data_IF_191836544085
#
_entry.id   IF_191836544085
#
_cell.length_a   1.000
_cell.length_b   1.000
_cell.length_c   1.000
_cell.angle_alpha   90.00
_cell.angle_beta   90.00
_cell.angle_gamma   90.00
#
_symmetry.space_group_name_H-M   'P 1'
#
loop_
_entity.id
_entity.type
_entity.pdbx_description
1 polymer ?
#
# COMPACT_ATOMS: atom_id res chain seq x y z
N UNK A 1 0.72 16.91 -9.13
CA UNK A 1 -0.13 15.67 -9.11
C UNK A 1 0.84 14.69 -8.78
N UNK A 2 0.88 13.43 -7.54
CA UNK A 2 2.04 13.01 -7.44
C UNK A 2 1.64 11.42 -7.91
N UNK A 3 2.39 10.74 -8.14
CA UNK A 3 1.93 8.97 -8.33
C UNK A 3 3.33 8.52 -7.55
N UNK A 4 2.57 7.24 -6.49
CA UNK A 4 3.80 6.37 -6.18
C UNK A 4 3.15 4.69 -6.00
N UNK A 5 3.95 4.37 -5.98
CA UNK A 5 3.70 2.69 -5.60
C UNK A 5 4.25 2.70 -4.35
N UNK A 6 3.23 1.80 -3.06
CA UNK A 6 3.79 1.31 -1.69
C UNK A 6 4.40 -0.20 -2.12
N UNK A 7 5.42 -0.83 -2.24
CA UNK A 7 5.77 -2.10 -2.15
C UNK A 7 5.00 -2.55 -0.72
N UNK A 8 4.26 -3.54 -0.68
CA UNK A 8 3.73 -3.89 0.96
C UNK A 8 3.95 -5.54 1.00
N UNK A 9 4.99 -5.85 2.44
CA UNK A 9 5.19 -7.06 2.75
C UNK A 9 4.21 -7.13 3.73
N UNK A 10 3.78 -8.17 3.99
CA UNK A 10 2.55 -9.17 4.99
C UNK A 10 2.94 -9.95 5.69
N UNK A 11 2.65 -10.00 6.59
CA UNK A 11 2.97 -11.14 7.24
C UNK A 11 2.52 -12.52 7.08
N UNK A 12 2.19 -13.84 7.39
CA UNK A 12 1.20 -14.76 7.18
C UNK A 12 0.20 -14.40 7.92
N UNK A 13 -1.08 -14.19 6.97
CA UNK A 13 -2.70 -13.81 7.74
C UNK A 13 -3.42 -15.00 7.90
N UNK A 14 -4.17 -15.22 8.93
CA UNK A 14 -5.28 -16.41 8.66
C UNK A 14 -6.43 -16.11 8.04
N UNK A 15 -6.54 -14.87 8.16
CA UNK A 15 -7.96 -14.69 7.46
C UNK A 15 -8.06 -14.65 6.18
N UNK A 16 -6.93 -14.37 5.15
CA UNK A 16 -6.79 -14.72 3.67
C UNK A 16 -6.48 -13.23 3.24
N UNK A 17 -5.59 -13.40 2.16
CA UNK A 17 -4.70 -12.31 1.26
C UNK A 17 -5.81 -11.09 0.68
N UNK A 18 -7.13 -12.26 0.39
CA UNK A 18 -8.23 -11.07 -0.44
C UNK A 18 -8.60 -10.17 0.96
N UNK A 19 -8.83 -10.47 2.23
CA UNK A 19 -9.21 -9.53 3.22
C UNK A 19 -8.27 -8.16 3.25
N UNK A 20 -7.17 -8.56 4.02
CA UNK A 20 -5.85 -7.56 3.64
C UNK A 20 -5.70 -6.89 2.20
N UNK A 21 -6.53 -7.50 1.63
CA UNK A 21 -6.27 -6.11 0.65
C UNK A 21 -7.38 -5.26 0.13
N UNK A 22 -8.56 -5.76 0.99
CA UNK A 22 -9.60 -4.64 1.16
C UNK A 22 -9.21 -3.96 2.03
N UNK A 23 -8.39 -3.96 3.31
CA UNK A 23 -8.14 -3.49 4.74
C UNK A 23 -7.22 -2.42 3.84
N UNK A 24 -6.09 -2.59 2.99
CA UNK A 24 -5.40 -1.66 2.31
C UNK A 24 -6.23 -0.69 1.58
N UNK A 25 -6.74 -0.95 1.00
CA UNK A 25 -7.83 -0.04 -0.39
C UNK A 25 -9.01 0.95 0.94
N UNK A 26 -9.33 0.41 2.21
CA UNK A 26 -9.99 0.87 3.28
C UNK A 26 -9.30 2.19 3.92
N UNK A 27 -7.60 1.99 3.60
CA UNK A 27 -6.98 3.25 4.19
C UNK A 27 -7.05 4.47 3.46
N UNK A 28 -7.22 5.13 2.66
CA UNK A 28 -7.73 5.67 1.95
C UNK A 28 -8.15 5.86 0.23
N UNK A 29 -9.14 7.11 0.23
CA UNK A 29 -8.84 7.26 -1.41
C UNK A 29 -8.34 7.60 -2.46
N UNK A 30 -6.75 8.27 -1.21
CA UNK A 30 -6.12 8.24 -2.58
C UNK A 30 -5.06 7.12 -3.11
N UNK A 31 -6.08 5.66 -2.54
CA UNK A 31 -5.46 4.63 -3.34
C UNK A 31 -6.30 4.12 -4.48
N UNK A 32 -5.23 4.10 -5.82
CA UNK A 32 -6.27 4.12 -7.06
C UNK A 32 -6.40 2.40 -7.37
N UNK A 33 -4.98 1.82 -6.76
CA UNK A 33 -5.81 0.53 -6.83
C UNK A 33 -4.64 -0.39 -5.53
N UNK A 34 -4.82 -1.72 -5.31
CA UNK A 34 -3.51 -2.41 -4.88
C UNK A 34 -3.96 -3.88 -5.66
N UNK A 35 -2.58 -4.64 -5.83
CA UNK A 35 -2.40 -5.46 -6.72
C UNK A 35 -1.72 -6.93 -5.44
N UNK A 36 -2.49 -8.20 -5.43
CA UNK A 36 -1.64 -9.14 -4.96
C UNK A 36 -0.71 -9.67 -6.01
N UNK A 37 0.34 -10.02 -5.95
CA UNK A 37 1.32 -10.28 -6.91
C UNK A 37 2.22 -11.44 -6.32
N UNK A 38 2.93 -12.16 -7.26
CA UNK A 38 3.91 -13.09 -7.02
C UNK A 38 5.12 -12.31 -7.02
N UNK A 39 5.95 -12.42 -6.02
CA UNK A 39 7.51 -11.49 -5.99
C UNK A 39 8.28 -11.57 -4.51
N UNK A 40 8.64 -10.53 -4.06
CA UNK A 40 9.40 -10.34 -2.83
C UNK A 40 8.84 -9.87 -1.79
N UNK A 41 7.46 -9.09 -2.46
CA UNK A 41 6.57 -8.33 -1.86
C UNK A 41 5.39 -9.59 -1.78
N UNK A 42 4.13 -8.92 -1.09
CA UNK A 42 2.87 -9.68 -1.43
C UNK A 42 2.02 -8.63 -1.96
N UNK A 43 1.96 -7.25 -2.17
CA UNK A 43 1.14 -6.30 -2.61
C UNK A 43 1.93 -5.12 -3.19
N UNK A 44 1.50 -4.89 -4.50
CA UNK A 44 1.77 -3.39 -4.63
C UNK A 44 0.60 -2.26 -4.41
N UNK A 45 0.70 -1.25 -4.13
CA UNK A 45 -0.58 -0.24 -3.76
C UNK A 45 0.06 1.08 -4.78
N UNK A 46 -0.88 1.39 -5.73
CA UNK A 46 -0.81 2.61 -6.59
C UNK A 46 -1.53 3.45 -5.76
N UNK A 47 -0.71 4.81 -5.70
CA UNK A 47 -1.32 6.12 -5.02
C UNK A 47 -1.33 6.95 -6.02
N UNK A 48 -2.68 7.88 -6.03
CA UNK A 48 -2.44 9.03 -6.69
C UNK A 48 -3.11 10.34 -5.70
N UNK A 49 -2.08 11.22 -5.67
CA UNK A 49 -2.50 12.45 -4.75
C UNK A 49 -1.69 13.28 -4.69
N UNK A 50 -2.33 14.81 -4.17
CA UNK A 50 -1.58 16.01 -4.60
C UNK A 50 -0.11 16.51 -4.10
N UNK A 51 0.19 16.04 -3.09
CA UNK A 51 1.56 16.10 -2.86
C UNK A 51 2.38 14.50 -2.19
N UNK A 52 3.76 15.29 -1.70
CA UNK A 52 4.19 13.89 -1.19
C UNK A 52 4.06 13.81 0.23
N UNK A 53 3.33 14.74 0.72
CA UNK A 53 3.17 14.13 2.05
C UNK A 53 2.15 13.40 2.32
N UNK A 54 1.39 13.45 1.47
CA UNK A 54 -0.11 12.90 0.95
C UNK A 54 0.02 10.91 0.93
N UNK A 55 1.37 10.78 -0.03
CA UNK A 55 1.69 9.47 -0.09
C UNK A 55 2.20 9.46 1.52
N UNK A 56 2.86 9.97 1.72
CA UNK A 56 3.56 9.72 3.62
C UNK A 56 2.50 9.12 4.27
N UNK A 57 1.45 10.07 4.52
CA UNK A 57 0.16 9.54 5.54
C UNK A 57 -0.38 8.07 4.76
N UNK A 58 -0.35 7.90 3.70
CA UNK A 58 -0.84 6.96 3.13
C UNK A 58 -0.12 5.84 3.43
N UNK A 59 1.31 5.58 3.35
CA UNK A 59 2.18 4.53 3.50
C UNK A 59 2.46 4.28 5.09
N UNK A 60 2.05 5.42 6.03
CA UNK A 60 1.99 5.20 7.53
C UNK A 60 0.34 3.90 8.26
N UNK A 61 -0.34 4.70 7.37
CA UNK A 61 -2.00 4.01 7.24
C UNK A 61 -1.43 2.66 6.71
N UNK A 62 -0.72 2.19 5.57
CA UNK A 62 -1.16 1.13 5.35
C UNK A 62 0.12 0.10 6.30
N UNK A 63 0.96 0.20 6.41
CA UNK A 63 2.06 0.27 7.77
C UNK A 63 1.15 0.20 8.88
N UNK A 64 0.54 0.40 9.18
CA UNK A 64 -0.50 0.35 10.80
C UNK A 64 -1.75 -0.62 10.30
N UNK A 65 -2.16 -1.39 9.33
CA UNK A 65 -3.00 -2.20 9.15
C UNK A 65 -2.24 -3.70 9.86
N UNK A 66 -3.18 -4.19 10.35
CA UNK A 66 -2.66 -5.20 11.30
C UNK A 66 -2.31 -6.68 10.27
N UNK A 67 -1.00 -7.09 10.59
CA UNK A 67 -0.09 -8.26 9.14
C UNK A 67 0.53 -7.46 8.26
N UNK A 68 0.50 -6.27 8.48
CA UNK A 68 1.75 -5.49 7.34
C UNK A 68 3.22 -5.37 7.98
N UNK A 69 4.01 -5.85 7.82
CA UNK A 69 5.36 -6.34 8.51
C UNK A 69 6.32 -5.03 7.72
N UNK A 70 6.29 -4.25 7.10
CA UNK A 70 6.94 -3.75 5.42
C UNK A 70 6.43 -2.88 4.69
N UNK A 71 6.51 -1.61 4.42
CA UNK A 71 6.39 -1.14 3.24
C UNK A 71 7.79 -0.08 2.81
N UNK A 72 7.68 0.01 1.34
CA UNK A 72 9.05 0.30 0.66
C UNK A 72 7.93 1.14 -0.18
N UNK A 73 8.15 2.55 -0.54
CA UNK A 73 7.50 3.74 -1.10
C UNK A 73 8.59 4.29 -2.25
N UNK A 74 8.00 3.98 -3.75
CA UNK A 74 8.50 4.59 -4.93
C UNK A 74 7.64 5.85 -4.89
N UNK A 75 8.12 7.47 -5.60
CA UNK A 75 7.35 8.51 -5.71
C UNK A 75 7.85 8.69 -7.33
N UNK A 76 7.08 8.39 -7.93
CA UNK A 76 7.44 9.17 -9.06
C UNK A 76 7.98 10.46 -9.40
N UNK A 77 8.60 10.67 -10.20
CA UNK A 77 9.64 11.96 -10.21
C UNK A 77 9.52 13.08 -11.48
N UNK A 78 8.83 12.85 -12.03
CA UNK A 78 8.56 13.17 -13.47
C UNK A 78 7.62 14.97 -13.79
#
# INVERSE_FOLDING_TARGET
MVYAYIMVKAAPVSDGIDQLKQELLAVSDGIVSAHIVAGDVDFIVKVEVDTPADVKDIAGGIQSVPGIEDTQTYIAMD
#
